data_IF_997752760528
#
_entry.id   IF_997752760528
#
_cell.length_a   1.000
_cell.length_b   1.000
_cell.length_c   1.000
_cell.angle_alpha   90.00
_cell.angle_beta   90.00
_cell.angle_gamma   90.00
#
_symmetry.space_group_name_H-M   'P 1'
#
loop_
_entity.id
_entity.type
_entity.pdbx_description
1 polymer ?
#
# COMPACT_ATOMS: atom_id res chain seq x y z
N UNK A 1 8.24 -17.01 -11.67
CA UNK A 1 8.07 -15.94 -11.83
C UNK A 1 6.29 -16.34 -11.63
N UNK A 2 5.77 -15.41 -10.60
CA UNK A 2 3.78 -15.21 -10.30
C UNK A 2 3.07 -14.85 -12.01
N UNK A 3 2.62 -15.97 -12.81
CA UNK A 3 2.11 -15.96 -14.17
C UNK A 3 1.51 -14.63 -14.43
N UNK A 4 0.51 -14.81 -13.38
CA UNK A 4 -0.63 -13.74 -13.46
C UNK A 4 -0.12 -11.97 -13.22
N UNK A 5 1.06 -11.57 -12.83
CA UNK A 5 1.37 -10.48 -12.68
C UNK A 5 2.11 -10.48 -13.95
N UNK A 6 2.92 -10.99 -14.55
CA UNK A 6 3.46 -10.47 -15.46
C UNK A 6 2.35 -10.38 -16.35
N UNK A 7 1.30 -11.08 -16.66
CA UNK A 7 0.06 -11.27 -17.82
C UNK A 7 -0.54 -9.64 -17.30
N UNK A 8 -0.72 -9.39 -16.03
CA UNK A 8 -1.58 -7.84 -15.28
C UNK A 8 -0.80 -6.65 -16.48
N UNK A 9 0.73 -6.93 -16.18
CA UNK A 9 1.46 -6.09 -16.40
C UNK A 9 1.72 -5.88 -17.86
N UNK A 10 1.77 -7.00 -18.48
CA UNK A 10 1.35 -6.54 -20.03
C UNK A 10 0.09 -6.14 -20.43
N UNK A 11 -1.11 -6.45 -19.71
CA UNK A 11 -2.60 -5.76 -20.29
C UNK A 11 -2.55 -4.43 -19.67
N UNK A 12 -2.44 -3.63 -18.61
CA UNK A 12 -2.10 -2.60 -18.21
C UNK A 12 -1.16 -1.92 -19.30
N UNK A 13 -0.07 -2.10 -19.58
CA UNK A 13 0.76 -1.79 -20.70
C UNK A 13 0.14 -1.29 -21.91
N UNK A 14 -1.21 -2.17 -22.36
CA UNK A 14 -1.88 -2.35 -23.76
C UNK A 14 -2.73 -0.85 -23.86
N UNK A 15 -3.01 -0.61 -22.41
CA UNK A 15 -4.11 1.17 -21.84
C UNK A 15 -3.09 2.24 -21.88
N UNK A 16 -1.85 2.07 -22.11
CA UNK A 16 -0.67 2.88 -21.73
C UNK A 16 -0.32 3.20 -23.46
N UNK A 17 -0.15 4.74 -23.50
CA UNK A 17 0.58 4.67 -25.00
C UNK A 17 2.27 4.02 -25.67
N UNK A 18 2.31 3.78 -26.31
CA UNK A 18 3.63 3.18 -26.63
C UNK A 18 4.66 3.79 -26.35
N UNK A 19 5.07 5.08 -26.60
CA UNK A 19 6.11 5.82 -26.33
C UNK A 19 6.56 6.06 -24.96
N UNK A 20 5.36 5.85 -24.00
CA UNK A 20 5.59 5.59 -22.42
C UNK A 20 5.58 4.36 -22.11
N UNK A 21 5.81 2.99 -22.62
CA UNK A 21 5.85 1.73 -21.88
C UNK A 21 7.32 1.33 -21.09
N UNK A 22 8.20 1.86 -22.21
CA UNK A 22 9.64 1.24 -22.12
C UNK A 22 10.15 1.98 -20.76
N UNK A 23 10.03 3.10 -20.49
CA UNK A 23 10.36 3.65 -19.25
C UNK A 23 9.15 3.24 -18.17
N UNK A 24 8.49 2.93 -18.05
CA UNK A 24 7.84 1.93 -16.68
C UNK A 24 8.06 0.86 -15.98
N UNK A 25 8.49 0.81 -15.23
CA UNK A 25 8.67 -0.27 -13.86
C UNK A 25 7.20 -0.33 -12.75
N UNK A 26 7.69 -1.17 -11.89
CA UNK A 26 6.72 -1.81 -11.29
C UNK A 26 7.00 -2.48 -10.28
N UNK A 27 6.25 -2.81 -8.76
CA UNK A 27 7.02 -3.19 -7.63
C UNK A 27 4.84 -3.80 -7.50
N UNK A 28 5.58 -5.19 -6.77
CA UNK A 28 4.22 -6.12 -6.39
C UNK A 28 4.40 -6.81 -5.55
N UNK A 29 3.05 -6.69 -4.23
CA UNK A 29 2.97 -6.88 -3.05
C UNK A 29 1.87 -7.21 -2.77
N UNK A 30 1.78 -7.75 -1.60
CA UNK A 30 0.69 -7.95 -0.96
C UNK A 30 0.42 -7.02 0.35
N UNK A 31 -1.26 -6.43 0.50
CA UNK A 31 -0.98 -5.98 2.04
C UNK A 31 -1.47 -7.48 2.95
N UNK A 32 -1.42 -6.30 4.07
CA UNK A 32 -1.74 -7.13 5.60
C UNK A 32 -0.64 -8.52 5.81
N UNK A 33 -0.76 -9.05 6.81
CA UNK A 33 0.10 -9.94 7.42
C UNK A 33 -0.21 -11.16 7.60
N UNK A 34 -0.99 -11.34 6.93
CA UNK A 34 -1.61 -12.91 6.56
C UNK A 34 -2.85 -13.14 5.38
N UNK A 35 -3.01 -14.17 5.30
CA UNK A 35 -4.04 -14.63 3.96
C UNK A 35 -5.25 -14.10 3.38
N UNK A 36 -5.68 -13.71 4.67
CA UNK A 36 -7.64 -13.09 5.06
C UNK A 36 -7.06 -11.58 5.09
N UNK A 37 -6.79 -10.95 5.59
CA UNK A 37 -6.27 -9.75 5.37
C UNK A 37 -6.19 -9.56 4.16
N UNK A 38 -4.75 -9.66 3.16
CA UNK A 38 -4.11 -9.58 1.85
C UNK A 38 -5.69 -9.91 0.96
N UNK A 39 -6.49 -10.75 0.92
CA UNK A 39 -7.74 -10.87 0.39
C UNK A 39 -8.64 -9.65 0.48
N UNK A 40 -8.52 -9.54 1.54
CA UNK A 40 -9.66 -8.28 2.35
C UNK A 40 -9.53 -6.75 1.43
N UNK A 41 -8.67 -6.87 1.82
CA UNK A 41 -7.88 -5.32 1.47
C UNK A 41 -7.59 -5.19 -0.01
N UNK A 42 -7.03 -6.44 -1.04
CA UNK A 42 -6.58 -6.05 -2.23
C UNK A 42 -8.07 -5.81 -2.78
N UNK A 43 -9.03 -6.51 -2.25
CA UNK A 43 -10.84 -6.40 -2.54
C UNK A 43 -11.17 -4.67 -2.79
N UNK A 44 -10.47 -4.04 -1.19
CA UNK A 44 -10.92 -3.14 -1.11
C UNK A 44 -10.08 -2.01 -2.28
N UNK A 45 -9.13 -2.17 -2.50
CA UNK A 45 -8.21 -1.85 -3.29
C UNK A 45 -8.99 -1.73 -4.98
N UNK A 46 -9.25 -3.30 -5.15
CA UNK A 46 -10.19 -2.98 -6.54
C UNK A 46 -11.82 -2.19 -6.77
N UNK A 47 -12.13 -2.31 -5.87
CA UNK A 47 -13.42 -1.32 -5.76
C UNK A 47 -13.45 -0.25 -5.48
N UNK A 48 -12.17 0.25 -5.15
CA UNK A 48 -11.61 1.52 -4.91
C UNK A 48 -12.18 2.40 -3.89
N UNK A 49 -12.58 1.72 -2.84
CA UNK A 49 -12.57 2.08 -1.50
C UNK A 49 -11.58 2.34 -0.64
N UNK A 50 -10.58 1.65 -0.79
CA UNK A 50 -9.04 1.85 -0.16
C UNK A 50 -8.01 2.36 -1.35
N UNK A 51 -7.75 3.75 -1.19
CA UNK A 51 -6.95 4.61 -2.11
C UNK A 51 -5.98 4.85 -0.86
N UNK A 52 -5.39 4.77 0.21
CA UNK A 52 -4.28 4.97 0.89
C UNK A 52 -3.90 4.02 1.63
N UNK A 53 -2.66 4.01 1.82
CA UNK A 53 -2.05 3.16 2.95
C UNK A 53 -0.45 3.76 3.59
N UNK A 54 -0.36 3.44 4.93
CA UNK A 54 0.53 3.87 5.27
C UNK A 54 1.44 3.00 6.22
N UNK A 55 2.85 3.07 6.24
CA UNK A 55 4.28 2.29 7.02
C UNK A 55 4.92 3.06 7.59
N UNK A 56 5.65 2.13 8.68
CA UNK A 56 6.68 3.09 9.39
C UNK A 56 8.10 3.16 8.61
N UNK A 57 8.19 4.62 8.29
CA UNK A 57 9.63 5.65 8.33
C UNK A 57 10.55 4.29 8.58
N UNK A 58 10.91 3.93 9.56
CA UNK A 58 12.05 3.37 9.90
C UNK A 58 12.35 1.84 9.10
N UNK A 59 11.46 1.48 8.87
CA UNK A 59 11.93 0.76 7.93
C UNK A 59 12.47 0.43 6.63
N UNK A 60 11.99 1.86 6.18
CA UNK A 60 13.02 2.34 4.44
C UNK A 60 14.71 2.21 5.53
N UNK A 61 14.92 3.09 6.09
CA UNK A 61 15.77 3.46 6.76
C UNK A 61 16.27 1.73 7.14
N UNK A 62 16.17 1.14 7.94
CA UNK A 62 16.57 0.14 8.19
C UNK A 62 17.10 -1.20 7.21
N UNK A 63 16.18 -1.31 6.40
CA UNK A 63 16.36 -1.86 4.88
C UNK A 63 16.91 -1.51 3.65
N UNK A 64 17.14 0.19 4.02
CA UNK A 64 17.49 0.38 2.98
C UNK A 64 17.33 0.82 1.33
N UNK A 65 15.75 0.30 1.68
CA UNK A 65 14.54 0.49 0.92
C UNK A 65 14.63 1.86 0.33
N UNK A 66 14.19 2.20 -0.65
CA UNK A 66 14.11 3.56 -1.64
C UNK A 66 12.52 4.04 -0.46
N UNK A 67 12.29 5.28 -0.47
CA UNK A 67 10.45 5.69 -0.08
C UNK A 67 9.94 5.43 -1.43
N UNK A 68 8.40 5.63 -1.21
CA UNK A 68 7.58 5.46 -2.15
C UNK A 68 7.88 6.95 -2.74
N UNK A 69 6.99 7.23 -4.42
CA UNK A 69 7.11 8.75 -5.01
C UNK A 69 5.76 8.00 -5.66
N UNK A 70 5.98 9.16 -5.99
CA UNK A 70 4.43 9.84 -7.09
C UNK A 70 5.01 9.27 -8.23
N UNK A 71 4.08 8.88 -8.79
CA UNK A 71 3.99 8.10 -10.34
C UNK A 71 4.65 6.83 -10.09
N UNK A 72 4.86 6.48 -8.92
CA UNK A 72 5.49 4.88 -8.64
C UNK A 72 4.17 4.31 -9.21
N UNK A 73 4.27 2.50 -9.81
CA UNK A 73 3.88 1.72 -10.21
C UNK A 73 3.35 0.14 -8.98
N UNK A 74 2.30 0.38 -8.41
CA UNK A 74 2.22 -1.10 -7.86
C UNK A 74 1.47 -2.09 -8.55
N UNK A 75 1.70 -3.63 -8.40
CA UNK A 75 1.06 -4.22 -8.84
C UNK A 75 0.29 -5.36 -7.46
N UNK A 76 -0.66 -4.88 -6.66
CA UNK A 76 -1.34 -5.52 -5.65
C UNK A 76 -1.84 -7.05 -5.95
N UNK A 77 -1.21 -7.69 -5.03
CA UNK A 77 -1.23 -9.05 -5.09
C UNK A 77 -2.43 -9.82 -4.00
N UNK A 78 -2.71 -10.90 -4.38
CA UNK A 78 -3.23 -11.84 -3.12
C UNK A 78 -1.83 -12.77 -2.39
N UNK A 79 -2.37 -13.05 -1.33
CA UNK A 79 -1.34 -13.77 0.02
C UNK A 79 -0.47 -14.35 -1.25
N UNK A 80 -0.70 -15.36 -1.67
CA UNK A 80 -0.46 -16.59 -2.82
C UNK A 80 0.28 -15.52 -3.51
N UNK A 81 0.26 -14.54 -4.36
CA UNK A 81 1.11 -14.13 -5.60
C UNK A 81 -0.11 -13.75 -6.69
N UNK A 82 -1.11 -13.52 -6.67
CA UNK A 82 -2.06 -13.55 -7.74
C UNK A 82 -2.29 -12.09 -7.79
N UNK A 83 -2.27 -11.69 -9.22
CA UNK A 83 -2.46 -10.30 -8.86
C UNK A 83 -3.84 -9.86 -9.16
N UNK A 84 -4.06 -8.50 -8.33
CA UNK A 84 -5.71 -8.30 -8.59
C UNK A 84 -5.82 -6.53 -9.02
N UNK A 85 -4.75 -6.29 -8.49
CA UNK A 85 -4.91 -4.06 -9.46
C UNK A 85 -3.70 -3.92 -9.68
N UNK A 86 -3.41 -2.92 -10.74
CA UNK A 86 -2.55 -2.38 -10.84
C UNK A 86 -2.81 -0.84 -10.36
N UNK A 87 -2.25 -0.08 -9.21
CA UNK A 87 -2.28 1.48 -8.64
C UNK A 87 -1.27 2.34 -9.12
N UNK A 88 -1.16 3.24 -9.36
CA UNK A 88 -0.86 4.24 -9.14
C UNK A 88 -0.43 5.00 -8.48
N UNK A 89 0.89 5.76 -7.17
CA UNK A 89 0.74 6.51 -6.19
C UNK A 89 0.85 8.31 -6.87
N UNK A 90 -0.25 8.59 -6.03
CA UNK A 90 -0.42 10.28 -6.54
C UNK A 90 0.16 11.41 -5.67
N UNK A 91 0.48 10.83 -4.00
CA UNK A 91 1.17 11.71 -3.16
C UNK A 91 1.81 10.91 -2.34
N UNK A 92 2.64 11.26 -1.57
CA UNK A 92 3.30 10.48 -0.70
C UNK A 92 3.61 11.61 0.80
N UNK A 93 3.46 11.43 1.57
CA UNK A 93 3.43 12.32 3.11
C UNK A 93 3.89 11.32 4.13
N UNK A 94 5.16 11.90 4.91
CA UNK A 94 5.86 11.81 5.96
C UNK A 94 5.61 12.43 7.20
N UNK A 95 4.49 12.12 8.19
CA UNK A 95 4.48 12.65 8.82
C UNK A 95 4.20 12.13 10.55
N UNK A 96 4.42 12.33 12.16
CA UNK A 96 4.03 11.52 12.99
C UNK A 96 2.75 11.08 12.68
N UNK A 97 2.82 9.73 13.19
CA UNK A 97 1.09 8.90 13.54
C UNK A 97 0.64 9.51 13.54
N UNK A 98 0.23 10.42 14.68
CA UNK A 98 -0.85 10.93 15.49
C UNK A 98 -1.12 12.29 15.05
N UNK A 99 -0.27 12.66 13.95
CA UNK A 99 -0.55 13.50 12.52
C UNK A 99 -1.99 12.88 11.71
N UNK A 100 -1.43 12.00 11.39
CA UNK A 100 -2.71 11.23 10.45
C UNK A 100 -4.13 11.76 10.53
N UNK A 101 -4.23 11.94 9.34
CA UNK A 101 -5.76 12.86 9.54
C UNK A 101 -7.00 12.02 9.31
N UNK A 102 -7.98 12.31 9.68
CA UNK A 102 -9.54 11.58 10.07
C UNK A 102 -9.73 11.28 8.23
N UNK A 103 -9.13 12.26 7.51
CA UNK A 103 -9.52 11.89 5.84
C UNK A 103 -8.82 11.07 5.40
N UNK A 104 -7.42 11.04 5.96
CA UNK A 104 -6.56 9.83 5.41
C UNK A 104 -7.13 8.63 5.53
N UNK A 105 -7.30 8.48 7.48
CA UNK A 105 -7.55 7.90 7.58
C UNK A 105 -9.07 7.04 6.92
N UNK A 106 -9.98 7.64 6.59
CA UNK A 106 -11.05 7.01 5.61
C UNK A 106 -10.99 6.93 4.39
N UNK A 107 -9.87 7.55 3.84
CA UNK A 107 -9.19 6.87 2.50
C UNK A 107 -8.70 5.39 2.76
N UNK A 108 -8.00 5.15 3.58
CA UNK A 108 -7.45 3.59 3.89
C UNK A 108 -8.75 2.46 3.64
N UNK A 109 -9.89 2.95 3.67
CA UNK A 109 -10.83 2.22 3.43
C UNK A 109 -11.58 1.22 4.19
N UNK A 110 -10.81 0.68 5.26
CA UNK A 110 -11.13 -0.03 5.96
C UNK A 110 -11.63 -0.07 6.95
N UNK A 111 -12.85 -1.19 7.32
CA UNK A 111 -13.16 -1.52 8.81
C UNK A 111 -15.08 -0.73 8.68
N UNK A 112 -15.52 0.60 9.62
CA UNK A 112 -16.27 1.34 9.27
C UNK A 112 -15.75 2.86 8.76
N UNK A 113 -14.36 2.58 8.54
CA UNK A 113 -13.63 4.30 7.61
C UNK A 113 -13.52 5.04 9.03
N UNK A 114 -13.97 4.94 10.61
CA UNK A 114 -13.78 5.86 11.02
C UNK A 114 -11.93 5.81 11.69
N UNK A 115 -11.70 6.81 11.97
CA UNK A 115 -10.00 7.11 12.69
C UNK A 115 -10.38 6.58 13.40
N UNK A 116 -10.99 6.15 14.76
CA UNK A 116 -10.68 5.11 15.59
C UNK A 116 -10.52 3.67 15.20
N UNK A 117 -11.33 3.64 14.38
CA UNK A 117 -10.93 1.86 13.80
C UNK A 117 -9.41 2.20 13.44
N UNK A 118 -9.29 2.62 12.29
CA UNK A 118 -7.65 3.06 11.39
C UNK A 118 -6.70 3.63 12.61
N UNK A 119 -6.88 4.26 13.33
CA UNK A 119 -5.86 3.69 14.51
C UNK A 119 -5.40 2.71 15.53
N UNK A 120 -6.96 2.06 15.74
CA UNK A 120 -6.56 0.48 16.61
C UNK A 120 -5.86 -0.03 15.86
N UNK A 121 -6.61 -0.60 14.58
CA UNK A 121 -5.67 -1.81 13.77
C UNK A 121 -4.42 -1.41 13.49
N UNK A 122 -3.90 0.06 13.52
CA UNK A 122 -2.53 0.28 13.23
C UNK A 122 -1.26 -0.06 13.94
N UNK A 123 -2.15 0.54 15.55
CA UNK A 123 -1.32 0.48 16.62
C UNK A 123 -1.26 -0.74 16.44
N UNK A 124 -2.13 -1.74 16.37
CA UNK A 124 -1.92 -2.96 16.95
C UNK A 124 -0.74 -3.81 15.92
N UNK A 125 -0.74 -3.54 14.59
CA UNK A 125 -0.38 -3.69 13.37
C UNK A 125 1.62 -3.57 13.31
N UNK A 126 1.41 -2.47 13.64
CA UNK A 126 2.91 -1.56 14.28
C UNK A 126 3.79 -2.25 15.30
N UNK A 127 2.46 -2.57 16.52
CA UNK A 127 3.50 -3.12 17.97
C UNK A 127 3.58 -4.40 17.12
N UNK A 128 3.00 -5.17 16.76
CA UNK A 128 3.56 -6.27 16.06
C UNK A 128 4.78 -6.31 14.93
N UNK A 129 5.29 -4.96 14.18
CA UNK A 129 6.18 -5.38 13.17
C UNK A 129 7.42 -4.82 14.31
N UNK A 130 7.08 -3.64 15.20
CA UNK A 130 8.40 -3.34 16.18
C UNK A 130 8.64 -4.52 17.08
N UNK A 131 8.39 -5.90 17.36
CA UNK A 131 8.68 -6.61 18.03
C UNK A 131 9.87 -6.93 17.67
N UNK A 132 9.94 -7.45 16.74
CA UNK A 132 11.29 -7.72 15.91
C UNK A 132 12.82 -6.78 16.06
N UNK A 133 12.25 -5.46 16.28
CA UNK A 133 13.18 -4.32 16.68
C UNK A 133 13.55 -4.06 18.32
N UNK A 134 12.54 -4.61 19.20
CA UNK A 134 12.74 -4.68 20.16
C UNK A 134 11.92 -3.77 20.75
N UNK A 135 11.14 -2.54 20.03
CA UNK A 135 10.71 -1.20 20.15
C UNK A 135 9.34 -1.47 20.47
N UNK A 136 8.63 -0.62 21.35
CA UNK A 136 7.39 -0.12 21.35
C UNK A 136 7.43 0.62 21.04
N UNK A 137 5.66 0.75 20.45
CA UNK A 137 5.10 1.65 19.33
C UNK A 137 4.88 3.22 20.34
N UNK A 138 5.03 3.97 19.27
CA UNK A 138 5.13 5.71 19.91
C UNK A 138 4.20 6.61 18.77
N UNK A 139 3.19 7.17 19.38
CA UNK A 139 2.36 8.22 18.47
C UNK A 139 3.58 9.11 17.47
N UNK A 140 4.61 9.91 17.88
CA UNK A 140 5.51 10.66 17.27
C UNK A 140 6.45 9.57 16.43
N UNK A 141 6.27 8.13 16.06
CA UNK A 141 6.74 7.59 15.21
C UNK A 141 6.45 8.05 13.79
N UNK A 142 7.12 8.55 12.90
CA UNK A 142 6.77 8.63 11.31
C UNK A 142 6.26 7.74 10.86
N UNK A 143 5.50 8.22 9.98
CA UNK A 143 4.58 6.67 9.24
C UNK A 143 5.06 7.35 7.35
N UNK A 144 4.95 6.89 6.35
CA UNK A 144 4.66 7.17 5.56
C UNK A 144 3.77 6.92 4.83
N UNK A 145 2.91 7.88 4.36
CA UNK A 145 1.79 7.84 3.54
C UNK A 145 1.25 7.53 2.57
N UNK A 146 0.88 6.99 1.83
CA UNK A 146 1.01 6.97 0.46
C UNK A 146 -0.72 7.08 -0.21
N UNK A 147 -1.16 7.82 -1.17
CA UNK A 147 -2.54 8.01 -1.95
C UNK A 147 -2.01 7.64 -2.95
N UNK A 148 -2.94 6.64 -3.16
CA UNK A 148 -2.80 6.26 -4.82
C UNK A 148 -4.32 5.68 -5.42
N UNK A 149 -4.22 5.11 -6.75
CA UNK A 149 -5.65 5.32 -7.61
C UNK A 149 -4.91 3.95 -8.40
N UNK A 150 -6.42 3.07 -8.55
CA UNK A 150 -6.35 1.80 -9.53
C UNK A 150 -6.52 2.06 -10.94
N UNK A 151 -5.03 2.24 -11.84
CA UNK A 151 -4.86 2.65 -13.58
C UNK A 151 -5.36 1.30 -14.07
N UNK A 152 -5.62 -0.13 -13.19
CA UNK A 152 -6.05 -1.47 -14.10
C UNK A 152 -6.39 -1.90 -13.27
N UNK A 153 -7.48 -3.32 -13.91
CA UNK A 153 -7.81 -4.25 -12.56
C UNK A 153 -8.58 -5.38 -13.38
N UNK A 154 -8.52 -6.76 -13.17
CA UNK A 154 -9.28 -7.10 -14.16
C UNK A 154 -10.66 -7.48 -13.72
#
# INVERSE_FOLDING_TARGET
>A
MKKSVDIMWKSYLQTVPESEREEKTYTSWAFGSDADMAKELAELVRTGEKTATCSLHMWYEIEQEVLPFKGEINIITDWDGEAEAVTETIDVQILPFNEVSTEFAAKEGEGDKSYDYWRRVHVEFFTNELKELKKEFDENMLVVCEEFRVVYKK
#
